data_IF_688299542292
#
_entry.id   IF_688299542292
#
_cell.length_a   1.000
_cell.length_b   1.000
_cell.length_c   1.000
_cell.angle_alpha   90.00
_cell.angle_beta   90.00
_cell.angle_gamma   90.00
#
_symmetry.space_group_name_H-M   'P 1'
#
loop_
_entity.id
_entity.type
_entity.pdbx_description
1 polymer ?
#
# COMPACT_ATOMS: atom_id res chain seq x y z
N UNK A 1 -0.71 -2.52 -10.08
CA UNK A 1 0.15 -2.31 -8.91
C UNK A 1 1.01 -1.61 -8.70
N UNK A 2 1.06 -0.18 -8.86
CA UNK A 2 2.36 0.61 -8.90
C UNK A 2 3.09 0.38 -7.33
N UNK A 3 4.28 0.21 -7.73
CA UNK A 3 5.44 -0.27 -6.71
C UNK A 3 5.30 1.95 -5.91
N UNK A 4 4.67 1.83 -5.10
CA UNK A 4 4.19 3.50 -4.07
C UNK A 4 5.50 2.91 -2.77
N UNK A 5 6.59 3.80 -3.21
CA UNK A 5 7.48 3.88 -2.03
C UNK A 5 6.94 4.62 -1.60
N UNK A 6 6.93 4.19 0.16
CA UNK A 6 6.09 5.19 1.21
C UNK A 6 7.00 6.40 1.42
N UNK A 7 8.36 6.54 1.05
CA UNK A 7 9.04 7.67 1.07
C UNK A 7 8.51 8.76 0.27
N UNK A 8 8.21 8.53 -1.16
CA UNK A 8 7.16 9.38 -2.07
C UNK A 8 6.02 9.82 -1.64
N UNK A 9 5.28 8.81 -1.30
CA UNK A 9 3.78 9.72 -0.53
C UNK A 9 3.85 10.48 0.77
N UNK A 10 4.66 10.65 1.71
CA UNK A 10 5.20 10.91 2.66
C UNK A 10 6.03 12.32 2.05
N UNK A 11 6.71 12.18 1.15
CA UNK A 11 7.00 13.29 0.32
C UNK A 11 6.13 14.22 -0.05
N UNK A 12 5.17 13.75 -0.93
CA UNK A 12 3.95 14.53 -1.39
C UNK A 12 3.06 14.59 -0.33
N UNK A 13 2.40 14.28 0.61
CA UNK A 13 1.81 14.78 1.80
C UNK A 13 2.30 16.05 2.25
N UNK A 14 3.55 15.93 2.21
CA UNK A 14 4.16 16.98 3.27
C UNK A 14 4.38 18.61 2.20
N UNK A 15 3.78 17.86 0.83
CA UNK A 15 3.70 19.44 0.09
C UNK A 15 2.41 19.78 0.34
N UNK A 16 1.69 19.30 0.96
CA UNK A 16 0.41 19.69 1.15
C UNK A 16 0.12 20.52 2.66
N UNK A 17 1.20 20.31 3.34
CA UNK A 17 1.09 20.92 4.82
C UNK A 17 1.58 22.71 4.41
N UNK A 18 1.91 22.75 3.61
CA UNK A 18 1.45 24.61 3.37
C UNK A 18 0.83 25.16 3.03
N UNK A 19 0.05 26.30 3.54
CA UNK A 19 -1.28 26.51 3.72
C UNK A 19 -1.79 26.43 2.30
N UNK A 20 -1.08 27.48 1.70
CA UNK A 20 -1.42 28.29 -0.04
C UNK A 20 -1.62 26.64 -0.37
N UNK A 21 -1.15 25.68 -0.69
CA UNK A 21 -0.47 24.15 -1.88
C UNK A 21 -1.97 23.91 -1.18
N UNK A 22 -2.17 23.82 -0.13
CA UNK A 22 -3.22 22.98 0.54
C UNK A 22 -4.56 23.51 0.24
N UNK A 23 -4.33 24.88 0.49
CA UNK A 23 -5.91 25.47 -0.27
C UNK A 23 -6.12 25.21 -1.88
N UNK A 24 -5.13 25.38 -2.48
CA UNK A 24 -5.60 25.42 -3.84
C UNK A 24 -5.41 23.92 -4.07
N UNK A 25 -4.94 23.03 -3.99
CA UNK A 25 -5.40 21.56 -3.86
C UNK A 25 -6.85 21.21 -3.81
N UNK A 26 -7.38 22.05 -2.90
CA UNK A 26 -8.53 21.15 -2.10
C UNK A 26 -9.40 22.07 -3.06
N UNK A 27 -8.70 23.72 -3.38
CA UNK A 27 -10.22 24.15 -4.25
C UNK A 27 -9.69 23.47 -6.01
N UNK A 28 -8.87 22.46 -6.62
CA UNK A 28 -8.96 22.15 -7.57
C UNK A 28 -9.77 20.94 -7.69
N UNK A 29 -9.57 20.26 -6.25
CA UNK A 29 -10.03 19.07 -6.03
C UNK A 29 -11.58 19.70 -6.01
N UNK A 30 -12.66 20.88 -5.49
CA UNK A 30 -13.94 21.06 -5.42
C UNK A 30 -14.38 21.66 -7.12
N UNK A 31 -13.95 22.01 -7.65
CA UNK A 31 -14.09 22.67 -9.06
C UNK A 31 -13.54 21.77 -9.80
N UNK A 32 -12.78 20.50 -10.38
CA UNK A 32 -12.97 19.33 -10.91
C UNK A 32 -11.59 20.20 -11.80
N UNK A 33 -11.79 21.34 -12.22
CA UNK A 33 -11.08 22.14 -13.18
C UNK A 33 -10.59 23.39 -12.53
N UNK A 34 -9.68 24.03 -12.93
CA UNK A 34 -9.94 25.68 -12.47
C UNK A 34 -7.92 26.28 -13.32
N UNK A 35 -8.31 27.12 -13.95
CA UNK A 35 -6.81 27.94 -14.45
C UNK A 35 -6.55 28.42 -13.54
N UNK A 36 -4.84 29.15 -13.35
CA UNK A 36 -4.01 29.50 -12.96
C UNK A 36 -4.68 30.97 -12.50
N UNK A 37 -5.55 31.63 -13.26
CA UNK A 37 -6.27 32.50 -12.82
C UNK A 37 -7.73 32.58 -12.48
N UNK A 38 -8.79 31.87 -12.61
CA UNK A 38 -9.61 31.79 -11.41
C UNK A 38 -9.35 31.36 -10.01
N UNK A 39 -7.46 30.51 -10.12
CA UNK A 39 -7.36 30.18 -8.81
C UNK A 39 -6.61 31.79 -7.90
N UNK A 40 -6.19 32.17 -8.81
CA UNK A 40 -5.59 33.47 -8.13
C UNK A 40 -6.88 34.43 -7.53
N UNK A 41 -7.83 34.61 -8.44
CA UNK A 41 -9.03 35.29 -8.29
C UNK A 41 -9.78 34.85 -6.89
N UNK A 42 -10.00 33.73 -6.82
CA UNK A 42 -10.49 33.42 -5.62
C UNK A 42 -10.11 33.26 -4.31
N UNK A 43 -8.06 33.23 -4.35
CA UNK A 43 -7.73 32.73 -3.16
C UNK A 43 -6.79 34.45 -2.80
N UNK A 44 -7.27 35.48 -3.51
CA UNK A 44 -7.03 36.85 -3.38
C UNK A 44 -5.35 36.68 -3.51
N UNK A 45 -4.79 35.93 -4.35
CA UNK A 45 -3.26 35.87 -4.90
C UNK A 45 -2.52 36.28 -5.88
N UNK A 46 -1.47 36.61 -6.14
CA UNK A 46 -1.06 36.58 -7.71
C UNK A 46 -1.13 35.55 -8.53
N UNK A 47 -1.28 35.65 -10.11
CA UNK A 47 -1.46 34.93 -10.99
C UNK A 47 -0.29 33.70 -11.06
N UNK A 48 1.13 34.75 -11.04
CA UNK A 48 2.44 33.92 -10.57
C UNK A 48 2.67 33.23 -9.80
N UNK A 49 2.33 33.55 -8.07
CA UNK A 49 1.89 32.68 -7.44
C UNK A 49 1.22 31.28 -7.19
N UNK A 50 0.24 31.53 -7.63
CA UNK A 50 -1.09 30.22 -8.43
C UNK A 50 -0.56 29.36 -9.23
N UNK A 51 0.48 30.33 -10.21
CA UNK A 51 0.68 29.07 -11.26
C UNK A 51 2.21 28.11 -10.65
N UNK A 52 3.33 29.26 -10.07
CA UNK A 52 3.96 28.35 -9.05
C UNK A 52 3.69 27.01 -8.39
N UNK A 53 2.61 27.43 -7.58
CA UNK A 53 2.23 26.17 -6.61
C UNK A 53 1.44 25.23 -7.11
N UNK A 54 0.37 25.36 -7.98
CA UNK A 54 -0.28 24.49 -8.96
C UNK A 54 0.89 23.55 -9.91
N UNK A 55 1.80 24.09 -10.32
CA UNK A 55 2.73 23.17 -11.11
C UNK A 55 3.65 22.45 -10.23
N UNK A 56 3.99 23.04 -9.19
CA UNK A 56 4.57 21.94 -8.05
C UNK A 56 3.91 20.78 -7.80
N UNK A 57 2.05 21.40 -7.62
CA UNK A 57 1.37 19.82 -7.33
C UNK A 57 1.64 19.19 -8.22
N UNK A 58 1.85 19.67 -9.62
CA UNK A 58 1.43 18.71 -10.74
C UNK A 58 2.70 18.08 -11.35
N UNK A 59 4.02 18.40 -10.86
CA UNK A 59 5.41 18.00 -10.83
C UNK A 59 5.19 16.65 -9.59
N UNK A 60 4.88 17.08 -8.40
CA UNK A 60 4.74 15.55 -7.75
C UNK A 60 3.38 15.03 -7.31
N UNK A 61 2.58 15.25 -8.83
CA UNK A 61 1.80 14.18 -9.49
C UNK A 61 0.18 14.73 -8.85
N UNK A 62 0.45 14.95 -7.90
CA UNK A 62 -1.19 15.64 -6.64
C UNK A 62 -2.03 16.07 -7.65
N UNK A 63 -1.66 16.84 -9.00
CA UNK A 63 -2.58 17.36 -10.18
C UNK A 63 -2.45 16.77 -11.22
N UNK A 64 -2.94 17.16 -12.12
CA UNK A 64 -2.94 16.93 -13.98
C UNK A 64 -2.60 18.35 -14.20
N UNK A 65 -2.10 18.60 -15.43
CA UNK A 65 -2.24 19.99 -16.21
C UNK A 65 -2.47 19.62 -17.79
N UNK A 66 -3.52 20.32 -17.76
CA UNK A 66 -4.02 20.50 -19.57
C UNK A 66 -4.16 21.32 -20.64
N UNK A 67 -4.42 21.44 -21.19
CA UNK A 67 -4.41 22.61 -22.61
C UNK A 67 -6.20 23.07 -22.37
N UNK A 68 -6.38 23.53 -22.28
CA UNK A 68 -8.29 23.74 -22.31
C UNK A 68 -8.55 24.07 -23.36
N UNK A 69 -9.84 22.81 -24.36
CA UNK A 69 -10.36 23.00 -25.37
C UNK A 69 -11.04 23.72 -25.42
N UNK A 70 -10.45 24.59 -26.86
CA UNK A 70 -11.02 25.43 -26.95
C UNK A 70 -12.86 25.78 -27.42
N UNK A 71 -13.78 26.44 -27.10
CA UNK A 71 -15.01 26.13 -27.37
C UNK A 71 -15.23 27.78 -27.88
N UNK A 72 -15.01 27.52 -29.44
CA UNK A 72 -15.47 28.28 -30.41
C UNK A 72 -14.67 27.93 -31.78
N UNK A 73 -14.66 28.81 -32.79
CA UNK A 73 -13.72 28.93 -33.87
C UNK A 73 -12.16 29.27 -33.28
N UNK A 74 -11.18 29.07 -34.02
CA UNK A 74 -10.01 28.60 -33.78
C UNK A 74 -9.31 30.23 -33.38
N UNK A 75 -9.13 30.75 -32.57
CA UNK A 75 -7.84 31.79 -31.86
C UNK A 75 -7.15 31.77 -32.20
N UNK A 76 -6.01 32.63 -33.00
CA UNK A 76 -4.47 32.57 -32.73
C UNK A 76 -4.38 33.13 -31.25
N UNK A 77 -3.67 32.02 -30.34
CA UNK A 77 -2.99 32.16 -28.96
C UNK A 77 -2.59 30.88 -28.14
N UNK A 78 -1.85 30.79 -27.26
CA UNK A 78 -1.44 29.82 -26.69
C UNK A 78 -2.77 29.50 -25.64
N UNK A 79 -3.38 28.56 -25.84
CA UNK A 79 -4.70 27.67 -24.85
C UNK A 79 -4.38 28.21 -23.39
N UNK A 80 -5.08 27.94 -22.49
CA UNK A 80 -5.14 28.26 -21.20
C UNK A 80 -5.08 27.08 -20.75
N UNK A 81 -3.80 27.10 -19.63
CA UNK A 81 -3.32 25.80 -19.05
C UNK A 81 -4.42 25.82 -17.85
N UNK A 82 -4.96 24.73 -17.75
CA UNK A 82 -6.24 24.27 -16.15
C UNK A 82 -5.25 22.76 -16.10
N UNK A 83 -5.76 23.06 -14.31
CA UNK A 83 -5.66 22.12 -13.48
C UNK A 83 -6.71 20.91 -13.10
N UNK A 84 -6.27 19.77 -12.92
CA UNK A 84 -7.11 19.24 -12.82
C UNK A 84 -6.92 17.99 -11.54
N UNK A 85 -7.67 17.26 -10.79
CA UNK A 85 -7.26 16.23 -10.01
C UNK A 85 -6.40 15.53 -10.58
N UNK A 86 -5.53 14.65 -10.02
CA UNK A 86 -5.23 12.93 -10.72
C UNK A 86 -6.31 12.22 -9.90
N UNK A 87 -5.59 10.95 -10.45
CA UNK A 87 -6.22 9.70 -9.61
C UNK A 87 -5.23 9.30 -8.80
N UNK A 88 -4.40 10.10 -8.52
CA UNK A 88 -3.61 9.99 -7.10
C UNK A 88 -4.70 9.74 -5.88
N UNK A 89 -4.46 8.65 -5.24
CA UNK A 89 -4.97 8.39 -3.56
C UNK A 89 -3.52 8.58 -2.76
N UNK A 90 -3.42 8.86 -1.92
CA UNK A 90 -2.58 8.64 -0.73
C UNK A 90 -3.08 8.33 0.14
N UNK A 91 -2.99 6.93 1.02
CA UNK A 91 -3.29 6.94 2.49
C UNK A 91 -1.27 6.40 2.90
N UNK A 92 -1.05 7.62 4.28
CA UNK A 92 -0.53 7.21 5.11
C UNK A 92 -0.92 7.21 6.31
N UNK A 93 0.20 5.72 7.13
CA UNK A 93 -0.18 5.44 8.04
C UNK A 93 1.66 5.23 8.88
N UNK A 94 1.62 5.94 10.44
CA UNK A 94 2.54 5.06 11.18
C UNK A 94 2.05 4.31 11.94
N UNK A 95 2.90 3.39 12.51
CA UNK A 95 3.47 2.61 11.44
C UNK A 95 2.71 2.00 10.39
N UNK A 96 3.20 1.33 9.29
CA UNK A 96 2.53 1.23 7.54
C UNK A 96 1.73 0.23 8.11
N UNK A 97 0.46 0.74 7.29
CA UNK A 97 -1.42 -0.31 7.64
C UNK A 97 -1.77 -0.63 6.22
N UNK A 98 -2.16 -2.06 6.18
CA UNK A 98 -2.17 -2.57 4.97
C UNK A 98 -3.88 -2.85 5.14
N UNK A 99 -4.70 -2.03 5.83
CA UNK A 99 -6.18 -2.71 5.90
C UNK A 99 -6.91 -2.76 4.06
N UNK A 100 -6.51 -2.44 3.03
CA UNK A 100 -6.63 -2.35 2.10
C UNK A 100 -6.64 -3.71 1.67
N UNK A 101 -5.06 -4.60 1.63
CA UNK A 101 -5.48 -5.82 1.44
C UNK A 101 -6.23 -7.00 2.57
N UNK A 102 -6.06 -6.88 3.78
CA UNK A 102 -7.28 -7.32 4.18
C UNK A 102 -8.66 -7.35 3.69
N UNK A 103 -9.31 -6.12 3.40
CA UNK A 103 -10.46 -5.32 2.85
C UNK A 103 -10.04 -6.61 1.04
N UNK A 104 -9.45 -6.94 0.21
CA UNK A 104 -9.31 -7.41 -0.80
C UNK A 104 -9.44 -8.77 -0.56
N UNK A 105 -9.03 -9.51 0.86
CA UNK A 105 -9.21 -10.48 0.97
C UNK A 105 -9.90 -11.28 1.09
N UNK A 106 -11.17 -10.16 1.78
CA UNK A 106 -12.25 -10.47 2.83
C UNK A 106 -13.28 -10.45 1.37
N UNK A 107 -13.11 -9.41 0.26
CA UNK A 107 -14.05 -9.63 -0.79
C UNK A 107 -13.89 -10.60 -1.86
N UNK A 108 -12.69 -10.79 -1.92
CA UNK A 108 -12.27 -12.11 -2.67
C UNK A 108 -13.27 -13.53 -1.87
N UNK A 109 -13.11 -13.36 -0.41
CA UNK A 109 -13.11 -14.85 -0.22
C UNK A 109 -15.07 -14.85 -0.15
N UNK A 110 -16.13 -13.41 -0.03
CA UNK A 110 -17.60 -13.60 -0.54
C UNK A 110 -17.60 -14.14 -1.50
N UNK A 111 -16.93 -13.34 -2.60
CA UNK A 111 -17.05 -13.79 -4.12
C UNK A 111 -16.30 -15.12 -4.48
N UNK A 112 -16.06 -15.94 -4.01
CA UNK A 112 -15.48 -17.10 -4.70
C UNK A 112 -15.78 -18.16 -3.15
N UNK A 113 -16.80 -17.85 -2.40
CA UNK A 113 -17.34 -18.80 -1.43
C UNK A 113 -18.38 -19.74 -2.09
N UNK A 114 -17.79 -20.67 -1.39
CA UNK A 114 -18.27 -22.08 -1.93
C UNK A 114 -19.88 -22.50 -1.10
N UNK A 115 -21.04 -22.95 -1.41
CA UNK A 115 -22.54 -23.09 -0.45
C UNK A 115 -21.90 -23.34 1.08
N UNK A 116 -20.87 -24.53 1.31
CA UNK A 116 -20.71 -25.31 1.98
C UNK A 116 -19.45 -24.81 3.30
N UNK A 117 -18.66 -23.80 2.64
CA UNK A 117 -18.09 -23.34 3.06
C UNK A 117 -17.81 -22.50 4.07
N UNK A 118 -17.19 -22.98 5.22
CA UNK A 118 -17.37 -21.68 6.52
C UNK A 118 -16.57 -20.68 5.72
N UNK A 119 -17.04 -19.24 6.08
CA UNK A 119 -16.41 -17.89 5.72
C UNK A 119 -15.10 -17.83 6.19
N UNK A 120 -14.61 -18.24 7.66
CA UNK A 120 -13.07 -18.03 7.80
C UNK A 120 -12.21 -19.41 7.27
N UNK A 121 -12.89 -20.66 6.49
CA UNK A 121 -12.08 -21.41 5.55
C UNK A 121 -12.20 -20.60 4.22
N UNK A 122 -13.20 -19.67 3.83
CA UNK A 122 -12.66 -19.80 2.28
C UNK A 122 -11.80 -18.10 2.59
N UNK A 123 -11.75 -17.10 3.58
CA UNK A 123 -11.00 -16.12 3.31
C UNK A 123 -9.40 -16.83 3.85
N UNK A 124 -9.15 -18.34 4.48
CA UNK A 124 -7.79 -18.15 4.93
C UNK A 124 -7.14 -19.13 3.57
N UNK A 125 -8.33 -19.45 2.54
CA UNK A 125 -7.83 -20.53 1.11
C UNK A 125 -7.55 -19.07 0.53
N UNK A 126 -8.26 -17.80 0.70
CA UNK A 126 -7.67 -16.88 -0.39
C UNK A 126 -6.63 -16.17 -0.11
N UNK A 127 -6.24 -15.77 1.31
CA UNK A 127 -5.40 -15.97 2.04
C UNK A 127 -3.82 -16.78 1.50
N UNK A 128 -4.48 -17.90 1.32
CA UNK A 128 -3.03 -18.56 0.79
C UNK A 128 -2.70 -18.33 0.03
N UNK A 129 -3.71 -18.75 -1.41
CA UNK A 129 -3.30 -18.47 -2.82
C UNK A 129 -2.90 -17.03 -3.10
N UNK A 130 -3.09 -15.80 -2.81
CA UNK A 130 -2.67 -14.80 -2.31
C UNK A 130 -1.40 -14.25 -1.71
N UNK A 131 -0.93 -14.88 -0.71
CA UNK A 131 0.26 -15.28 -0.10
C UNK A 131 1.35 -16.04 -1.16
N UNK A 132 1.37 -17.03 -1.59
CA UNK A 132 1.56 -18.04 -2.77
C UNK A 132 1.85 -16.97 -3.98
N UNK A 133 1.12 -16.42 -4.66
CA UNK A 133 1.52 -15.64 -5.95
C UNK A 133 2.20 -14.56 -5.42
N UNK A 134 2.35 -13.43 -4.33
CA UNK A 134 3.21 -12.58 -3.47
C UNK A 134 4.70 -13.22 -3.52
N UNK A 135 4.43 -13.96 -3.05
CA UNK A 135 6.47 -14.98 -2.17
C UNK A 135 6.75 -15.50 -3.63
N UNK A 136 5.97 -16.18 -4.98
CA UNK A 136 6.18 -16.55 -6.19
C UNK A 136 6.49 -15.48 -6.79
N UNK A 137 5.71 -14.28 -7.31
CA UNK A 137 6.34 -13.03 -7.80
C UNK A 137 7.34 -12.68 -7.19
N UNK A 138 7.97 -12.54 -6.39
CA UNK A 138 9.15 -12.02 -5.71
C UNK A 138 10.18 -12.39 -5.85
N UNK A 139 9.99 -13.87 -5.90
CA UNK A 139 10.66 -14.67 -6.01
C UNK A 139 11.25 -15.01 -7.26
N UNK A 140 10.26 -14.77 -8.51
CA UNK A 140 11.03 -14.86 -10.29
C UNK A 140 11.67 -12.87 -10.02
N UNK A 141 11.49 -12.12 -9.69
CA UNK A 141 11.76 -10.77 -9.68
C UNK A 141 13.42 -10.53 -9.69
N UNK A 142 13.55 -11.62 -8.13
CA UNK A 142 14.51 -11.29 -7.60
C UNK A 142 15.70 -12.85 -8.06
N UNK A 143 14.90 -13.29 -9.29
CA UNK A 143 15.90 -14.50 -9.87
C UNK A 143 16.35 -15.30 -8.62
N UNK A 144 15.35 -15.90 -7.66
CA UNK A 144 15.93 -16.57 -6.83
C UNK A 144 15.92 -17.97 -6.99
N UNK A 145 16.25 -19.03 -7.11
CA UNK A 145 16.97 -20.35 -7.55
C UNK A 145 15.81 -21.20 -5.99
N UNK A 146 16.46 -22.44 -5.93
CA UNK A 146 16.10 -23.05 -4.19
C UNK A 146 16.71 -22.30 -3.30
N UNK A 147 15.97 -22.34 -2.38
CA UNK A 147 16.19 -21.67 -0.70
C UNK A 147 17.23 -22.76 -0.44
N UNK A 148 17.64 -22.71 0.65
CA UNK A 148 17.66 -23.16 1.96
C UNK A 148 16.60 -22.49 3.11
N UNK A 149 16.26 -23.10 4.07
CA UNK A 149 15.67 -22.24 5.18
C UNK A 149 15.72 -20.66 5.28
N UNK A 150 17.19 -20.70 5.76
CA UNK A 150 18.41 -19.20 5.94
C UNK A 150 17.30 -18.53 5.14
N UNK A 151 18.10 -18.43 3.57
CA UNK A 151 18.15 -17.74 2.54
C UNK A 151 16.40 -17.26 2.60
N UNK A 152 15.67 -18.26 2.28
CA UNK A 152 13.98 -18.45 2.88
C UNK A 152 13.40 -17.39 3.87
N UNK A 153 13.88 -17.23 5.08
CA UNK A 153 13.63 -16.06 5.86
C UNK A 153 14.53 -15.25 5.14
N UNK A 154 15.22 -15.08 5.16
CA UNK A 154 16.08 -13.53 4.68
C UNK A 154 14.93 -12.87 3.74
N UNK A 155 14.88 -13.85 2.43
CA UNK A 155 13.89 -13.10 1.36
C UNK A 155 12.58 -13.16 1.60
N UNK A 156 11.51 -13.86 2.49
CA UNK A 156 10.74 -13.45 3.75
C UNK A 156 10.48 -12.07 4.35
N UNK A 157 11.97 -11.74 4.92
CA UNK A 157 11.65 -10.66 5.76
C UNK A 157 11.72 -9.38 4.70
N UNK A 158 12.82 -9.32 3.54
CA UNK A 158 12.44 -8.82 2.49
C UNK A 158 10.89 -8.22 1.95
N UNK A 159 10.46 -9.28 1.78
CA UNK A 159 8.67 -9.24 1.11
C UNK A 159 8.38 -8.83 2.01
N UNK A 160 8.27 -8.95 3.51
CA UNK A 160 7.25 -8.80 4.66
C UNK A 160 7.63 -7.08 5.19
N UNK A 161 8.52 -6.93 4.48
CA UNK A 161 8.83 -4.85 5.38
C UNK A 161 8.00 -4.38 4.02
N UNK A 162 8.22 -4.91 2.62
CA UNK A 162 7.30 -4.18 1.24
C UNK A 162 5.70 -4.40 1.88
N UNK A 163 5.69 -4.91 2.38
CA UNK A 163 3.47 -5.34 3.21
C UNK A 163 3.60 -4.71 4.56
N UNK A 164 4.48 -3.72 4.66
CA UNK A 164 4.18 -2.91 6.04
C UNK A 164 4.47 -3.44 7.38
N UNK A 165 5.50 -5.28 7.41
CA UNK A 165 5.55 -5.42 8.70
C UNK A 165 7.15 -5.10 9.05
N UNK A 166 7.09 -5.31 10.26
CA UNK A 166 8.56 -5.28 10.39
C UNK A 166 9.16 -5.95 10.99
N UNK A 167 9.78 -7.36 10.20
CA UNK A 167 10.38 -8.52 10.43
C UNK A 167 11.73 -8.00 11.46
N UNK A 168 11.90 -8.97 12.40
CA UNK A 168 13.42 -8.95 13.42
C UNK A 168 13.93 -10.09 13.28
N UNK A 169 15.06 -10.50 12.54
CA UNK A 169 15.66 -11.80 13.07
C UNK A 169 16.19 -12.17 14.24
N UNK A 170 15.52 -12.92 14.79
CA UNK A 170 15.77 -13.14 16.66
C UNK A 170 16.67 -14.00 17.20
N UNK A 171 16.86 -15.50 15.84
CA UNK A 171 18.19 -16.05 15.44
C UNK A 171 17.91 -16.81 13.82
N UNK A 172 18.80 -17.61 13.98
CA UNK A 172 18.89 -18.64 12.54
C UNK A 172 17.68 -18.69 11.84
N UNK A 173 16.91 -19.20 12.85
CA UNK A 173 15.68 -20.29 12.76
C UNK A 173 14.05 -19.19 12.78
N UNK A 174 14.48 -18.05 13.44
CA UNK A 174 13.56 -17.47 13.88
C UNK A 174 13.24 -16.13 13.47
N UNK A 175 12.09 -15.68 12.39
CA UNK A 175 11.42 -14.43 12.09
C UNK A 175 10.59 -14.02 12.83
N UNK A 176 10.69 -12.93 13.73
CA UNK A 176 9.04 -12.17 14.81
C UNK A 176 8.96 -10.92 13.73
N UNK A 177 7.42 -10.38 14.22
CA UNK A 177 6.90 -9.41 13.13
C UNK A 177 6.67 -8.61 14.19
N UNK A 178 7.64 -7.21 14.21
CA UNK A 178 7.29 -6.39 15.26
C UNK A 178 6.11 -5.19 15.18
N UNK A 179 5.58 -5.12 14.01
CA UNK A 179 4.60 -4.90 13.27
C UNK A 179 3.28 -5.09 12.77
N UNK A 180 2.27 -5.55 12.82
CA UNK A 180 0.95 -6.36 12.34
C UNK A 180 0.70 -4.98 11.33
N UNK A 181 0.42 -4.93 10.19
CA UNK A 181 -0.34 -4.03 8.86
C UNK A 181 -1.91 -4.27 9.35
N UNK A 182 -2.37 -5.17 9.97
CA UNK A 182 -3.80 -5.38 10.57
C UNK A 182 -4.24 -5.00 11.61
N UNK A 183 -3.10 -4.24 12.46
CA UNK A 183 -3.34 -4.01 14.01
C UNK A 183 -4.66 -3.50 13.94
N UNK A 184 -5.59 -2.95 13.92
CA UNK A 184 -6.96 -2.40 14.57
C UNK A 184 -7.97 -3.52 13.89
N UNK A 185 -8.13 -4.08 13.03
CA UNK A 185 -8.74 -5.17 12.83
C UNK A 185 -8.16 -6.50 13.28
N UNK A 186 -6.99 -6.77 14.07
CA UNK A 186 -6.66 -7.91 14.15
C UNK A 186 -6.81 -7.65 16.45
N UNK A 187 -7.07 -6.65 16.66
CA UNK A 187 -7.55 -6.11 18.26
C UNK A 187 -9.09 -6.43 17.97
N UNK A 188 -9.77 -6.09 17.39
CA UNK A 188 -11.03 -6.38 17.13
C UNK A 188 -11.69 -7.52 17.37
N UNK A 189 -11.25 -8.49 16.39
CA UNK A 189 -11.36 -9.86 15.96
C UNK A 189 -10.10 -10.87 15.70
N UNK A 190 -9.72 -11.04 16.54
CA UNK A 190 -7.84 -11.83 16.55
C UNK A 190 -8.11 -13.28 15.95
N UNK A 191 -9.07 -13.44 16.24
CA UNK A 191 -9.47 -14.98 15.95
C UNK A 191 -9.81 -15.22 13.89
N UNK A 192 -10.51 -13.97 13.83
CA UNK A 192 -10.40 -13.95 12.28
C UNK A 192 -8.73 -13.76 11.64
N UNK A 193 -8.95 -12.02 12.21
CA UNK A 193 -7.85 -11.61 11.35
C UNK A 193 -6.30 -12.16 11.04
N UNK A 194 -5.95 -12.89 12.61
CA UNK A 194 -4.68 -13.60 12.59
C UNK A 194 -4.37 -14.66 12.18
N UNK A 195 -5.78 -15.66 12.11
CA UNK A 195 -5.64 -16.61 11.01
C UNK A 195 -5.72 -16.81 9.71
N UNK A 196 -6.52 -15.53 9.16
CA UNK A 196 -5.66 -14.50 7.77
C UNK A 196 -4.60 -14.48 7.53
N UNK A 197 -4.28 -13.55 8.30
CA UNK A 197 -2.32 -13.11 8.42
C UNK A 197 -1.85 -14.57 8.30
N UNK A 198 -1.80 -15.49 9.36
CA UNK A 198 -1.33 -16.74 9.35
C UNK A 198 -1.39 -17.37 8.23
N UNK A 199 -2.19 -17.75 7.26
CA UNK A 199 -2.74 -18.31 6.16
C UNK A 199 -1.69 -17.36 4.76
N UNK A 200 -1.77 -16.39 5.15
CA UNK A 200 -0.78 -15.38 3.78
C UNK A 200 0.39 -15.08 3.84
N UNK A 201 0.94 -15.37 5.30
CA UNK A 201 2.39 -15.59 5.45
C UNK A 201 2.80 -17.08 5.07
N UNK A 202 2.09 -18.15 5.17
CA UNK A 202 2.41 -19.17 5.23
C UNK A 202 2.21 -19.89 3.63
N UNK A 203 1.07 -19.06 2.64
CA UNK A 203 1.16 -18.70 1.31
C UNK A 203 2.76 -18.03 0.76
N UNK A 204 2.91 -17.02 1.51
CA UNK A 204 4.54 -16.13 1.26
C UNK A 204 5.55 -17.54 0.92
N UNK A 205 5.63 -18.24 2.13
CA UNK A 205 6.45 -19.05 2.36
C UNK A 205 6.81 -20.16 1.07
N UNK A 206 5.38 -20.77 1.04
CA UNK A 206 5.28 -21.90 -0.31
C UNK A 206 5.49 -21.14 -1.57
N UNK A 207 5.36 -19.83 -1.77
CA UNK A 207 5.62 -19.10 -3.00
C UNK A 207 6.93 -18.64 -3.00
N UNK A 208 7.97 -18.51 -2.15
CA UNK A 208 9.13 -18.58 -1.64
C UNK A 208 9.77 -19.91 -2.48
N UNK A 209 9.19 -21.00 -2.47
CA UNK A 209 9.93 -22.60 -2.43
C UNK A 209 10.19 -23.13 -1.04
N UNK A 210 10.03 -22.84 -0.27
CA UNK A 210 10.58 -23.48 1.35
C UNK A 210 9.20 -23.66 2.19
N UNK A 211 9.20 -25.26 2.13
CA UNK A 211 7.81 -25.47 3.06
C UNK A 211 8.79 -26.25 4.26
N UNK A 212 9.84 -25.94 4.61
CA UNK A 212 10.34 -26.34 6.14
C UNK A 212 9.85 -24.98 7.12
N UNK A 213 9.72 -23.72 6.51
CA UNK A 213 9.23 -22.92 7.10
C UNK A 213 7.67 -22.77 7.58
N UNK A 214 7.18 -22.93 8.65
CA UNK A 214 6.15 -22.04 8.95
C UNK A 214 5.88 -20.85 9.67
N UNK A 215 4.38 -20.48 9.22
CA UNK A 215 3.74 -19.50 9.99
C UNK A 215 2.82 -19.86 11.31
N UNK A 216 3.70 -19.62 12.65
CA UNK A 216 3.17 -19.98 13.19
C UNK A 216 2.05 -18.64 14.15
N UNK A 217 0.93 -19.15 14.64
CA UNK A 217 0.45 -18.06 15.80
C UNK A 217 1.06 -18.10 17.25
N UNK A 218 1.62 -16.88 17.52
CA UNK A 218 2.37 -17.01 19.33
C UNK A 218 2.40 -15.41 19.19
N UNK A 219 0.90 -15.41 19.78
CA UNK A 219 0.41 -13.30 20.11
C UNK A 219 1.54 -13.69 21.65
N UNK A 220 2.28 -12.31 21.35
CA UNK A 220 2.95 -11.48 22.02
C UNK A 220 2.46 -9.73 22.29
N UNK A 221 2.25 -9.19 23.34
CA UNK A 221 2.40 -7.80 23.44
C UNK A 221 3.12 -6.96 22.72
N UNK A 222 2.26 -5.99 21.70
CA UNK A 222 3.63 -4.73 21.06
C UNK A 222 3.72 -5.92 19.77
N UNK A 223 3.25 -6.65 19.14
CA UNK A 223 3.72 -7.74 18.38
C UNK A 223 2.82 -8.11 17.24
N UNK A 224 3.51 -8.74 16.17
CA UNK A 224 2.55 -9.44 15.72
C UNK A 224 2.40 -10.91 16.32
N UNK A 225 1.06 -11.33 16.22
CA UNK A 225 0.46 -12.74 16.73
C UNK A 225 1.23 -13.30 15.23
N UNK A 226 1.89 -13.55 14.80
CA UNK A 226 2.47 -14.45 13.91
C UNK A 226 4.01 -14.37 13.70
N UNK A 227 4.85 -15.44 14.32
CA UNK A 227 6.06 -15.88 14.02
C UNK A 227 6.64 -16.41 12.85
N UNK A 228 7.41 -16.56 11.98
CA UNK A 228 8.44 -16.92 10.93
C UNK A 228 9.01 -18.36 11.52
N UNK A 229 8.74 -19.96 11.87
CA UNK A 229 9.82 -20.55 12.54
C UNK A 229 10.11 -21.49 11.41
N UNK A 230 11.57 -21.73 11.22
CA UNK A 230 12.38 -22.60 10.36
C UNK A 230 12.76 -23.76 11.49
N UNK A 231 13.25 -24.90 10.70
CA UNK A 231 13.73 -26.25 11.25
C UNK A 231 14.93 -26.20 12.12
N UNK A 232 14.47 -26.37 13.49
CA UNK A 232 15.17 -26.06 15.30
C UNK A 232 15.63 -24.93 15.49
N UNK A 233 14.03 -24.21 15.60
CA UNK A 233 13.76 -22.72 16.14
C UNK A 233 13.43 -23.93 17.66
N UNK A 234 14.06 -23.04 18.89
CA UNK A 234 13.40 -23.58 19.98
C UNK A 234 12.13 -23.03 20.23
N UNK A 235 11.30 -23.32 21.52
CA UNK A 235 9.99 -23.31 21.70
C UNK A 235 9.92 -21.90 22.65
#
# INVERSE_FOLDING_TARGET
MTDHEPRGELAMAALLTDELRGRLYRLVRRRHQLSRDEAAAELGISRGLAAFHLDKLVAAGLLRARSRAAEGPPRVGRRPKVYEPSDLELEITIPERRYELVGELLVDAVARATPDEPPLAAATRVATARGTELGARFRQRRGLGRLGPERALTAASELLEQLGYEPERWDQHLLRLRNCPFHALARRAPEIVCAINQALLDGILRGLGDQRIRAELAPRPGACCVELRGPGARR
#
